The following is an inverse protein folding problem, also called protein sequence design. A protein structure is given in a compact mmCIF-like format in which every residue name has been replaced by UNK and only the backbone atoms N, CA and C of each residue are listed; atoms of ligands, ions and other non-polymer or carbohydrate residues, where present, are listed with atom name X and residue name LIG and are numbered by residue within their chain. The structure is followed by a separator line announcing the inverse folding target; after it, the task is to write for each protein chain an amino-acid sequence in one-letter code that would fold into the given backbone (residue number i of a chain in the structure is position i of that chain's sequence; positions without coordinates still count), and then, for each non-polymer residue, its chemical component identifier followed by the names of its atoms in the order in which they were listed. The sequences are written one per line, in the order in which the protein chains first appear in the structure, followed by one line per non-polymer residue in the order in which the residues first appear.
data_IF_123203433293
#
_entry.id   IF_123203433293
#
_cell.length_a   1.000
_cell.length_b   1.000
_cell.length_c   1.000
_cell.angle_alpha   90.00
_cell.angle_beta   90.00
_cell.angle_gamma   90.00
#
_symmetry.space_group_name_H-M   'P 1'
#
loop_
_entity.id
_entity.type
_entity.pdbx_description
1 polymer ?
#
# COMPACT_ATOMS: atom_id res chain seq x y z
N UNK A 1 3.39 1.47 -11.93
CA UNK A 1 3.83 0.81 -13.12
C UNK A 1 3.55 -0.38 -13.42
N UNK A 2 4.31 -1.38 -12.12
CA UNK A 2 4.15 -2.62 -12.70
C UNK A 2 2.52 -3.11 -13.01
N UNK A 3 1.74 -2.90 -13.06
CA UNK A 3 0.37 -3.32 -13.25
C UNK A 3 0.31 -3.00 -14.75
N UNK A 4 0.75 -2.03 -15.63
CA UNK A 4 0.76 -1.31 -16.82
C UNK A 4 0.91 -2.16 -17.57
N UNK A 5 1.84 -3.29 -17.99
CA UNK A 5 2.12 -4.49 -18.69
C UNK A 5 0.42 -5.49 -18.89
N UNK A 6 0.40 -5.21 -17.58
CA UNK A 6 -0.61 -6.71 -17.70
C UNK A 6 -1.87 -5.67 -17.71
N UNK A 7 -2.65 -4.68 -17.47
CA UNK A 7 -3.71 -3.85 -18.41
C UNK A 7 -3.55 -3.82 -19.72
N UNK A 8 -2.34 -3.35 -20.55
CA UNK A 8 -2.42 -3.71 -22.01
C UNK A 8 -2.01 -4.58 -22.81
N UNK A 9 -1.69 -6.28 -22.10
CA UNK A 9 -2.07 -7.46 -22.08
C UNK A 9 -3.30 -7.95 -22.14
N UNK A 10 -4.31 -6.84 -21.30
CA UNK A 10 -6.00 -7.64 -21.13
C UNK A 10 -6.65 -6.87 -21.93
N UNK A 11 -6.18 -5.61 -22.07
CA UNK A 11 -6.69 -4.72 -22.91
C UNK A 11 -7.03 -5.18 -24.70
N UNK A 12 -5.47 -5.73 -24.64
CA UNK A 12 -5.24 -6.52 -26.27
C UNK A 12 -6.22 -7.58 -26.51
N UNK A 13 -6.13 -8.45 -24.82
CA UNK A 13 -7.26 -9.43 -24.85
C UNK A 13 -8.85 -9.06 -25.52
N UNK A 14 -9.47 -7.85 -24.52
CA UNK A 14 -10.65 -7.50 -24.79
C UNK A 14 -10.77 -7.03 -26.42
N UNK A 15 -9.85 -6.55 -27.02
CA UNK A 15 -10.10 -5.90 -28.33
C UNK A 15 -9.72 -7.20 -29.70
N UNK A 16 -9.60 -8.23 -29.32
CA UNK A 16 -9.05 -8.86 -30.17
C UNK A 16 -9.27 -10.35 -29.71
N UNK A 17 -10.14 -10.84 -28.76
CA UNK A 17 -10.60 -12.81 -28.38
C UNK A 17 -12.21 -12.45 -28.78
N UNK A 18 -12.84 -13.32 -28.44
CA UNK A 18 -14.16 -14.02 -28.35
C UNK A 18 -14.52 -13.66 -27.01
N UNK A 19 -15.95 -13.34 -26.44
CA UNK A 19 -16.37 -13.53 -25.46
C UNK A 19 -16.49 -14.54 -24.46
N UNK A 20 -16.68 -15.47 -25.56
CA UNK A 20 -16.51 -16.82 -24.55
C UNK A 20 -15.07 -17.16 -24.34
N UNK A 21 -14.00 -17.04 -24.96
CA UNK A 21 -12.45 -16.82 -24.19
C UNK A 21 -11.79 -16.00 -22.84
N UNK A 22 -12.64 -14.64 -23.53
CA UNK A 22 -12.58 -13.67 -22.32
C UNK A 22 -13.40 -14.33 -20.65
N UNK A 23 -14.85 -14.90 -21.34
CA UNK A 23 -15.18 -15.62 -19.37
C UNK A 23 -14.95 -16.55 -19.16
N UNK A 24 -13.81 -16.93 -19.53
CA UNK A 24 -13.17 -18.44 -19.05
C UNK A 24 -12.09 -17.84 -18.08
N UNK A 25 -11.44 -16.68 -18.59
CA UNK A 25 -10.72 -15.45 -17.80
C UNK A 25 -11.21 -14.60 -16.87
N UNK A 26 -12.74 -14.52 -16.61
CA UNK A 26 -13.17 -13.49 -16.04
C UNK A 26 -12.85 -12.68 -15.09
N UNK A 27 -12.58 -14.01 -13.61
CA UNK A 27 -12.10 -13.97 -12.51
C UNK A 27 -10.70 -12.86 -12.56
N UNK A 28 -10.26 -13.82 -13.55
CA UNK A 28 -8.07 -13.07 -13.58
C UNK A 28 -8.31 -11.78 -14.25
N UNK A 29 -8.60 -11.41 -14.81
CA UNK A 29 -8.91 -10.35 -15.39
C UNK A 29 -9.48 -8.94 -14.34
N UNK A 30 -11.23 -8.92 -13.92
CA UNK A 30 -11.31 -8.93 -13.11
C UNK A 30 -10.53 -8.09 -11.64
N UNK A 31 -9.82 -9.80 -11.14
CA UNK A 31 -8.14 -9.07 -10.04
C UNK A 31 -7.39 -8.44 -10.40
N UNK A 32 -6.25 -8.71 -11.60
CA UNK A 32 -5.56 -7.67 -11.99
C UNK A 32 -6.75 -6.15 -11.99
N UNK A 33 -7.60 -6.26 -12.70
CA UNK A 33 -7.67 -4.91 -12.79
C UNK A 33 -8.02 -3.74 -11.77
N UNK A 34 -8.61 -4.98 -10.98
CA UNK A 34 -9.21 -4.20 -8.88
C UNK A 34 -7.65 -3.87 -8.16
N UNK A 35 -6.72 -4.89 -8.72
CA UNK A 35 -5.73 -4.90 -8.01
C UNK A 35 -4.80 -3.52 -8.92
N UNK A 36 -5.08 -3.22 -10.14
CA UNK A 36 -4.39 -2.19 -10.72
C UNK A 36 -4.71 -0.63 -9.85
N UNK A 37 -5.90 -0.94 -9.88
CA UNK A 37 -6.66 0.45 -9.06
C UNK A 37 -6.27 0.82 -7.90
N UNK A 38 -6.80 -0.44 -7.30
CA UNK A 38 -6.67 -0.51 -5.76
C UNK A 38 -4.54 0.26 -5.22
N UNK A 39 -3.61 -0.77 -5.82
CA UNK A 39 -2.38 -0.24 -5.80
C UNK A 39 -1.95 1.12 -5.97
N UNK A 40 -2.62 1.74 -7.18
CA UNK A 40 -2.37 3.31 -7.95
C UNK A 40 -3.15 3.89 -7.05
N UNK A 41 -4.29 3.52 -6.59
CA UNK A 41 -5.09 4.61 -5.70
C UNK A 41 -4.58 4.77 -4.51
N UNK A 42 -3.88 3.51 -3.41
CA UNK A 42 -3.26 3.70 -2.59
C UNK A 42 -1.50 4.37 -2.48
N UNK A 43 -0.87 4.30 -3.61
CA UNK A 43 0.03 5.30 -4.05
C UNK A 43 -0.50 6.65 -4.11
N UNK A 44 -1.24 6.77 -5.00
CA UNK A 44 -1.83 8.37 -4.86
C UNK A 44 -2.08 8.98 -3.66
N UNK A 45 -3.24 8.32 -2.86
CA UNK A 45 -3.45 8.64 -1.67
C UNK A 45 -2.28 9.00 -0.59
N UNK A 46 -1.36 7.82 -0.58
CA UNK A 46 -0.16 8.18 0.29
C UNK A 46 0.84 9.14 -0.12
N UNK A 47 1.04 9.87 -1.58
CA UNK A 47 1.44 11.00 -2.20
C UNK A 47 0.96 12.19 -1.40
N UNK A 48 -0.41 11.87 -1.16
CA UNK A 48 -1.26 12.99 -1.17
C UNK A 48 -1.11 13.49 0.33
N UNK A 49 -0.96 12.03 0.85
CA UNK A 49 -0.53 12.32 2.55
C UNK A 49 1.04 13.00 3.07
N UNK A 50 1.87 13.46 1.93
CA UNK A 50 2.92 13.95 1.83
C UNK A 50 2.76 15.22 1.81
N UNK A 51 2.12 15.61 0.61
CA UNK A 51 2.19 16.84 -0.28
C UNK A 51 0.81 17.99 0.72
N UNK A 52 1.77 19.04 1.41
CA UNK A 52 1.27 20.02 2.24
C UNK A 52 0.58 21.25 1.55
N UNK A 53 1.06 21.31 0.23
CA UNK A 53 0.19 22.43 -0.23
C UNK A 53 0.61 22.23 -2.08
N UNK A 54 -0.86 22.84 -2.34
CA UNK A 54 -1.32 23.02 -3.75
C UNK A 54 -2.47 21.52 -4.09
N UNK A 55 -3.04 21.11 -2.94
CA UNK A 55 -3.57 19.86 -3.35
C UNK A 55 -5.26 20.16 -3.62
N UNK A 56 -5.39 19.58 -4.14
CA UNK A 56 -7.20 20.10 -4.32
C UNK A 56 -8.20 20.03 -3.37
N UNK A 57 -9.00 20.49 -3.30
CA UNK A 57 -9.69 21.07 -2.38
C UNK A 57 -10.93 19.67 -1.81
N UNK A 58 -11.35 19.03 -2.45
CA UNK A 58 -11.88 17.63 -3.07
C UNK A 58 -11.06 16.48 -2.30
N UNK A 59 -10.09 16.93 -2.00
CA UNK A 59 -8.77 15.61 -1.64
C UNK A 59 -8.62 16.28 -0.15
N UNK A 60 -8.01 17.55 -0.13
CA UNK A 60 -8.52 17.93 1.52
C UNK A 60 -9.74 17.89 2.57
N UNK A 61 -10.36 17.90 1.17
CA UNK A 61 -11.74 17.63 2.04
C UNK A 61 -11.73 16.02 2.88
N UNK A 62 -12.04 15.28 1.66
CA UNK A 62 -12.01 13.82 1.92
C UNK A 62 -10.61 12.93 2.60
N UNK A 63 -9.63 14.05 2.88
CA UNK A 63 -8.64 14.00 4.30
C UNK A 63 -9.17 14.22 5.58
N UNK A 64 -9.89 15.56 5.80
CA UNK A 64 -10.34 16.15 6.90
C UNK A 64 -11.64 14.77 7.22
N UNK A 65 -12.48 14.59 6.31
CA UNK A 65 -13.56 13.57 6.87
C UNK A 65 -12.78 11.85 6.81
N UNK A 66 -11.41 11.85 6.82
CA UNK A 66 -10.66 10.49 7.07
C UNK A 66 -11.23 9.45 6.40
N UNK A 67 -11.69 10.23 4.97
CA UNK A 67 -12.21 8.77 3.56
C UNK A 67 -11.17 8.29 3.15
N UNK A 68 -10.30 9.10 3.04
CA UNK A 68 -8.59 9.04 2.65
C UNK A 68 -7.70 9.44 3.61
N UNK A 69 -6.04 8.72 3.46
CA UNK A 69 -5.39 8.65 4.49
C UNK A 69 -5.12 10.62 4.90
N UNK A 70 -5.02 11.15 6.06
CA UNK A 70 -5.28 12.30 6.60
C UNK A 70 -3.61 12.33 6.62
N UNK A 71 -2.88 13.81 6.36
CA UNK A 71 -1.47 14.30 6.41
C UNK A 71 -0.95 13.60 7.55
N UNK A 72 -1.49 14.14 9.03
CA UNK A 72 -1.03 14.20 10.52
C UNK A 72 -1.15 12.28 10.87
N UNK A 73 -2.11 12.05 10.32
CA UNK A 73 -2.33 10.49 10.62
C UNK A 73 -0.72 9.72 10.01
N UNK A 74 -0.90 9.91 8.76
CA UNK A 74 0.57 9.72 8.31
C UNK A 74 1.53 9.78 8.67
N UNK A 75 1.97 10.90 9.36
CA UNK A 75 2.95 11.48 9.64
C UNK A 75 3.76 10.55 10.84
N UNK A 76 2.83 9.91 11.67
CA UNK A 76 2.76 9.12 12.99
C UNK A 76 3.69 8.22 12.31
N UNK A 77 3.81 7.65 11.16
CA UNK A 77 4.63 6.69 10.32
C UNK A 77 5.90 6.99 10.44
N UNK A 78 6.15 8.16 9.68
CA UNK A 78 7.22 8.84 9.50
C UNK A 78 8.20 9.72 10.90
N UNK A 79 7.57 9.64 12.05
CA UNK A 79 8.16 9.64 13.81
C UNK A 79 8.70 8.39 13.52
N UNK A 80 10.09 8.34 13.92
CA UNK A 80 10.96 7.98 14.25
C UNK A 80 10.45 6.80 15.95
N UNK A 81 10.38 5.73 15.91
CA UNK A 81 10.83 4.71 15.28
C UNK A 81 10.54 4.07 13.85
N UNK A 82 9.41 4.36 12.85
CA UNK A 82 9.14 4.29 11.91
C UNK A 82 8.49 2.57 11.84
N UNK A 83 8.06 1.94 13.46
CA UNK A 83 7.71 0.85 13.38
C UNK A 83 6.31 0.61 13.30
N UNK A 84 5.53 1.81 13.20
CA UNK A 84 3.75 1.63 13.58
C UNK A 84 3.32 2.52 12.62
N UNK A 85 2.11 2.16 12.36
CA UNK A 85 0.93 2.99 11.54
C UNK A 85 1.11 3.03 9.74
N UNK A 86 1.55 1.40 9.32
CA UNK A 86 1.80 1.32 8.43
C UNK A 86 0.76 0.88 7.73
N UNK A 87 -0.76 1.27 7.62
CA UNK A 87 -1.77 1.46 6.54
C UNK A 87 -1.88 2.51 6.14
N UNK A 88 -1.60 2.66 4.64
CA UNK A 88 -1.46 3.86 4.17
C UNK A 88 -2.91 4.38 3.06
N UNK A 89 -3.94 3.77 2.77
CA UNK A 89 -4.82 3.84 2.36
C UNK A 89 -5.96 4.77 2.42
N UNK A 90 -6.40 4.38 4.04
CA UNK A 90 -7.25 4.68 4.93
C UNK A 90 -6.80 5.51 6.26
N UNK A 91 -6.03 4.48 7.00
CA UNK A 91 -5.03 4.87 8.03
C UNK A 91 -6.35 4.13 9.34
N UNK A 92 -7.68 3.66 8.45
CA UNK A 92 -8.34 2.89 9.76
C UNK A 92 -7.74 1.91 10.46
N UNK A 93 -6.97 1.35 10.05
CA UNK A 93 -6.66 -0.10 10.37
C UNK A 93 -5.52 0.14 11.30
N UNK A 94 -5.18 1.29 11.24
CA UNK A 94 -3.83 1.54 12.36
C UNK A 94 -4.14 1.57 13.63
N UNK A 95 -5.27 2.25 14.12
CA UNK A 95 -5.46 1.67 15.62
C UNK A 95 -5.57 1.00 16.13
N UNK A 96 -6.50 0.33 15.09
CA UNK A 96 -6.77 -1.11 16.02
C UNK A 96 -5.53 -2.21 15.52
N UNK A 97 -4.85 -2.17 14.76
CA UNK A 97 -3.47 -2.83 14.71
C UNK A 97 -2.48 -2.61 15.75
N UNK A 98 -2.09 -0.98 16.00
CA UNK A 98 -1.84 -1.10 17.17
C UNK A 98 -1.56 -1.47 18.61
N UNK A 99 -3.23 -1.42 18.78
CA UNK A 99 -3.61 -2.09 19.97
C UNK A 99 -3.67 -2.83 20.04
N UNK A 100 -3.74 -4.06 19.08
CA UNK A 100 -3.33 -5.36 19.17
C UNK A 100 -2.16 -6.19 19.26
N UNK A 101 -1.38 -5.11 19.03
CA UNK A 101 0.55 -5.07 18.77
C UNK A 101 0.42 -6.12 17.95
N UNK A 102 -0.45 -5.94 16.63
CA UNK A 102 -0.35 -6.72 15.46
C UNK A 102 0.84 -6.97 14.34
N UNK A 103 1.71 -5.82 14.73
CA UNK A 103 3.38 -6.02 13.86
C UNK A 103 4.13 -6.68 14.29
N UNK A 104 4.13 -6.03 16.13
CA UNK A 104 5.03 -6.43 16.90
C UNK A 104 4.92 -8.30 17.05
N UNK A 105 3.80 -8.88 17.23
CA UNK A 105 3.48 -10.01 17.32
C UNK A 105 4.05 -10.72 16.11
N UNK A 106 3.86 -10.32 14.83
CA UNK A 106 3.75 -10.84 13.46
C UNK A 106 5.45 -11.13 13.79
N UNK A 107 6.28 -9.98 13.98
CA UNK A 107 7.94 -10.13 14.04
C UNK A 107 7.78 -10.87 14.76
N UNK A 108 8.03 -10.61 16.10
CA UNK A 108 7.99 -12.15 17.24
C UNK A 108 7.73 -13.64 16.31
N UNK A 109 6.48 -13.99 16.31
CA UNK A 109 5.80 -14.61 15.32
C UNK A 109 6.98 -15.49 14.53
N UNK A 110 7.87 -14.79 13.38
CA UNK A 110 8.74 -14.95 12.25
C UNK A 110 10.03 -15.35 13.32
N UNK A 111 10.49 -14.12 14.41
CA UNK A 111 11.65 -14.24 15.03
C UNK A 111 11.82 -15.83 15.46
N UNK A 112 10.90 -16.39 16.07
CA UNK A 112 10.70 -17.38 16.73
C UNK A 112 10.62 -18.75 16.13
N UNK A 113 9.90 -18.44 14.87
CA UNK A 113 9.70 -20.00 14.35
C UNK A 113 10.79 -19.91 13.13
N UNK A 114 11.47 -18.91 12.23
CA UNK A 114 12.31 -18.73 11.42
C UNK A 114 13.88 -18.21 11.87
N UNK A 115 13.96 -17.49 12.96
CA UNK A 115 15.09 -16.67 13.48
C UNK A 115 15.18 -15.85 13.00
N UNK A 116 14.70 -14.91 12.03
CA UNK A 116 14.60 -13.96 11.61
C UNK A 116 14.73 -12.91 12.27
N UNK A 117 15.83 -12.04 13.67
CA UNK A 117 15.70 -10.91 14.00
C UNK A 117 15.12 -9.89 13.66
N UNK A 118 14.06 -9.28 13.58
CA UNK A 118 13.56 -7.80 13.20
C UNK A 118 14.29 -6.80 12.94
N UNK A 119 14.71 -5.89 12.10
CA UNK A 119 15.65 -4.97 12.06
C UNK A 119 16.82 -5.37 11.99
N UNK A 120 17.05 -6.60 11.51
CA UNK A 120 18.77 -7.21 11.81
C UNK A 120 19.63 -6.22 10.96
N UNK A 121 18.91 -5.64 9.95
CA UNK A 121 19.68 -5.09 8.88
C UNK A 121 19.41 -3.25 8.67
N UNK A 122 18.76 -2.80 9.92
CA UNK A 122 18.26 -1.13 9.69
C UNK A 122 19.70 -0.50 9.87
N UNK A 123 20.68 -0.76 9.94
CA UNK A 123 21.98 0.18 9.83
C UNK A 123 23.02 -0.27 9.09
N UNK A 124 22.64 -1.77 8.23
CA UNK A 124 23.80 -1.99 7.02
C UNK A 124 24.25 -1.08 6.00
N UNK A 125 22.91 -0.49 5.56
CA UNK A 125 22.91 0.45 4.19
C UNK A 125 23.79 1.77 4.93
N UNK A 126 23.70 1.70 6.27
CA UNK A 126 24.92 3.27 6.81
C UNK A 126 25.93 2.96 6.65
N UNK A 127 26.54 1.71 6.67
CA UNK A 127 27.84 1.68 6.84
C UNK A 127 28.50 1.82 5.34
N UNK A 128 29.74 2.49 5.74
CA UNK A 128 30.80 2.87 4.15
C UNK A 128 30.92 1.94 3.55
N UNK A 129 30.72 1.28 2.65
CA UNK A 129 31.71 0.14 1.96
C UNK A 129 33.25 0.70 2.25
N UNK A 130 34.32 -0.02 2.27
CA UNK A 130 35.72 -0.02 2.68
C UNK A 130 36.35 -0.76 1.36
#
# INVERSE_FOLDING_TARGET
MLTIPSLLCMTKNFCTKSNEEIQENYYWYSYLYLLAIFVSLTNQIHKWSHTYFGLPRWVTLLQDLHIVLPKRHHRIHHVAPHETYFCITTGWLNYPLEKLHFWTGLETFIEKCFGYKPRADDLKWAQKRT
#
